data_IF_045542874171
#
_entry.id   IF_045542874171
#
_cell.length_a   1.000
_cell.length_b   1.000
_cell.length_c   1.000
_cell.angle_alpha   90.00
_cell.angle_beta   90.00
_cell.angle_gamma   90.00
#
_symmetry.space_group_name_H-M   'P 1'
#
loop_
_entity.id
_entity.type
_entity.pdbx_description
1 polymer ?
#
# COMPACT_ATOMS: atom_id res chain seq x y z
N UNK A 1 0.29 -12.85 34.18
CA UNK A 1 -0.11 -11.76 32.73
C UNK A 1 -0.60 -12.57 31.88
N UNK A 2 -0.82 -12.00 30.89
CA UNK A 2 -1.84 -12.32 29.76
C UNK A 2 -0.12 -12.83 29.05
N UNK A 3 0.08 -13.84 28.36
CA UNK A 3 0.90 -14.12 27.32
C UNK A 3 0.41 -13.76 25.58
N UNK A 4 1.47 -13.12 25.32
CA UNK A 4 1.25 -12.91 23.47
C UNK A 4 1.24 -14.33 23.19
N UNK A 5 0.46 -14.58 22.00
CA UNK A 5 0.05 -15.72 21.82
C UNK A 5 0.38 -15.99 20.02
N UNK A 6 -0.09 -14.27 19.54
CA UNK A 6 0.51 -13.99 17.99
C UNK A 6 1.00 -12.74 17.89
N UNK A 7 1.12 -12.45 16.95
CA UNK A 7 1.42 -10.80 16.34
C UNK A 7 1.43 -11.16 14.95
N UNK A 8 0.01 -10.01 14.91
CA UNK A 8 -0.26 -9.69 13.59
C UNK A 8 0.29 -8.48 12.71
N UNK A 9 1.29 -8.46 12.13
CA UNK A 9 1.81 -7.48 11.22
C UNK A 9 0.97 -7.03 10.05
N UNK A 10 0.91 -5.30 9.54
CA UNK A 10 0.86 -5.07 8.06
C UNK A 10 2.40 -5.00 7.36
N UNK A 11 1.81 -5.48 6.24
CA UNK A 11 2.88 -5.88 4.80
C UNK A 11 3.86 -4.52 4.66
N UNK A 12 3.07 -3.78 3.73
CA UNK A 12 4.04 -2.71 2.73
C UNK A 12 4.35 -1.67 3.58
N UNK A 13 5.50 -0.73 3.90
CA UNK A 13 6.69 0.08 5.14
C UNK A 13 6.15 -0.33 6.44
N UNK A 14 5.62 -1.82 7.00
CA UNK A 14 6.05 -1.98 8.44
C UNK A 14 6.76 -3.66 8.36
N UNK A 15 6.96 -4.81 7.06
CA UNK A 15 7.33 -5.88 7.06
C UNK A 15 8.17 -5.86 5.74
N UNK A 16 7.48 -5.34 4.96
CA UNK A 16 8.34 -5.05 3.22
C UNK A 16 8.25 -4.15 2.84
N UNK A 17 9.02 -3.61 1.86
CA UNK A 17 8.99 -2.40 1.33
C UNK A 17 9.20 -0.93 1.87
N UNK A 18 10.68 -0.60 2.24
CA UNK A 18 11.23 0.45 3.18
C UNK A 18 10.58 1.62 2.25
N UNK A 19 10.05 2.57 3.73
CA UNK A 19 9.55 3.38 3.27
C UNK A 19 7.79 3.87 2.40
N UNK A 20 7.35 2.58 2.31
CA UNK A 20 6.03 2.06 1.72
C UNK A 20 5.82 2.66 0.40
N UNK A 21 7.07 2.64 -0.44
CA UNK A 21 7.21 3.38 -1.76
C UNK A 21 6.48 2.71 -3.06
N UNK A 22 5.90 1.55 -3.03
CA UNK A 22 5.55 1.48 -4.20
C UNK A 22 4.30 1.61 -4.23
N UNK A 23 3.05 1.82 -3.40
CA UNK A 23 1.88 2.63 -3.44
C UNK A 23 2.08 4.16 -3.66
N UNK A 24 2.97 4.68 -3.02
CA UNK A 24 3.34 6.10 -3.31
C UNK A 24 3.33 6.31 -4.58
N UNK A 25 4.12 6.07 -5.22
CA UNK A 25 5.16 5.87 -6.83
C UNK A 25 3.95 5.83 -7.47
N UNK A 26 3.30 4.54 -7.72
CA UNK A 26 1.88 4.02 -8.22
C UNK A 26 0.32 5.45 -8.08
N UNK A 27 0.36 6.20 -6.77
CA UNK A 27 -1.05 7.02 -6.34
C UNK A 27 -0.49 8.50 -7.55
N UNK A 28 0.89 8.89 -7.02
CA UNK A 28 1.02 9.93 -8.08
C UNK A 28 1.28 9.96 -9.59
N UNK A 29 1.83 8.82 -10.12
CA UNK A 29 1.67 8.52 -11.31
C UNK A 29 0.12 8.18 -11.90
N UNK A 30 -0.66 7.85 -11.56
CA UNK A 30 -1.94 7.94 -11.77
C UNK A 30 -3.24 9.34 -11.43
N UNK A 31 -2.71 9.92 -10.56
CA UNK A 31 -3.04 11.21 -11.13
C UNK A 31 -2.43 11.80 -11.78
N UNK A 32 -1.30 11.91 -11.62
CA UNK A 32 -0.62 12.36 -13.06
C UNK A 32 -1.04 12.64 -14.34
N UNK A 33 -2.08 11.22 -14.80
CA UNK A 33 -2.44 11.10 -15.94
C UNK A 33 -3.81 11.71 -16.42
N UNK A 34 -4.01 12.30 -15.11
CA UNK A 34 -5.43 12.99 -15.07
C UNK A 34 -5.23 14.31 -14.68
N UNK A 35 -3.95 14.92 -14.75
CA UNK A 35 -3.20 16.45 -15.10
C UNK A 35 -3.50 16.71 -13.24
N UNK A 36 -2.89 16.30 -12.67
CA UNK A 36 -2.96 16.34 -11.11
C UNK A 36 -1.48 15.56 -10.54
N UNK A 37 -1.15 16.42 -9.77
CA UNK A 37 0.21 16.15 -9.04
C UNK A 37 0.73 16.30 -7.58
N UNK A 38 -0.33 15.17 -7.03
CA UNK A 38 -0.73 15.06 -5.69
C UNK A 38 1.17 15.08 -4.56
N UNK A 39 1.16 15.65 -3.64
CA UNK A 39 2.13 15.73 -2.78
C UNK A 39 2.51 14.20 -2.10
N UNK A 40 3.64 14.04 -1.86
CA UNK A 40 4.02 12.62 -1.03
C UNK A 40 2.76 12.60 0.33
N UNK A 41 2.94 13.57 0.92
CA UNK A 41 2.40 14.11 2.16
C UNK A 41 0.85 13.80 1.80
N UNK A 42 0.00 13.98 1.00
CA UNK A 42 -1.14 13.97 0.54
C UNK A 42 -1.56 12.56 0.22
N UNK A 43 -0.71 11.72 -0.96
CA UNK A 43 -0.74 10.46 -1.01
C UNK A 43 -0.74 9.75 0.14
N UNK A 44 0.20 9.66 1.77
CA UNK A 44 0.47 9.30 2.73
C UNK A 44 -0.30 9.16 3.84
N UNK A 45 -1.10 10.32 3.87
CA UNK A 45 -2.13 10.39 4.81
C UNK A 45 -3.20 9.38 5.06
N UNK A 46 -3.66 8.77 3.91
CA UNK A 46 -4.99 7.58 3.75
C UNK A 46 -4.20 6.27 3.80
N UNK A 47 -2.80 6.06 3.43
CA UNK A 47 -2.04 5.22 3.71
C UNK A 47 -2.80 3.60 4.63
N UNK A 48 -3.17 2.36 4.37
CA UNK A 48 -3.41 1.59 5.34
C UNK A 48 -5.18 1.21 5.00
N UNK A 49 -5.62 1.96 4.07
CA UNK A 49 -7.16 1.98 3.77
C UNK A 49 -7.01 1.19 2.33
N UNK A 50 -7.92 0.54 2.32
CA UNK A 50 -8.35 0.07 0.52
C UNK A 50 -8.23 1.04 -0.13
N UNK A 51 -7.59 0.14 -1.25
CA UNK A 51 -6.98 1.12 -2.32
C UNK A 51 -8.26 2.14 -2.99
N UNK A 52 -8.94 1.70 -3.38
CA UNK A 52 -10.20 2.34 -3.70
C UNK A 52 -10.68 3.36 -3.10
N UNK A 53 -10.58 3.08 -1.74
CA UNK A 53 -11.22 4.60 -0.80
C UNK A 53 -10.31 5.44 -0.02
N UNK A 54 -8.59 4.89 -0.80
CA UNK A 54 -7.73 6.09 -0.75
C UNK A 54 -7.53 6.66 -1.55
N UNK A 55 -7.68 6.45 -3.36
CA UNK A 55 -7.81 6.76 -4.01
C UNK A 55 -9.10 7.56 -4.05
N UNK A 56 -10.46 7.26 -3.35
CA UNK A 56 -11.84 8.53 -3.08
C UNK A 56 -11.46 9.98 -1.90
N UNK A 57 -10.18 9.70 -0.82
CA UNK A 57 -10.18 9.90 0.25
C UNK A 57 -8.71 11.40 -0.10
N UNK A 58 -8.73 10.79 -0.91
CA UNK A 58 -7.14 11.88 -2.04
C UNK A 58 -7.85 12.86 -2.73
N UNK A 59 -9.09 12.08 -3.45
CA UNK A 59 -9.65 13.31 -4.12
C UNK A 59 -10.72 14.18 -3.44
N UNK A 60 -11.12 14.05 -2.41
CA UNK A 60 -11.88 15.23 -1.81
C UNK A 60 -10.78 15.85 -0.84
N UNK A 61 -9.93 15.33 -0.80
CA UNK A 61 -8.71 16.55 -0.09
C UNK A 61 -9.01 18.47 -0.90
N UNK A 62 -9.06 18.93 -0.06
CA UNK A 62 -9.14 20.63 -0.67
C UNK A 62 -8.63 21.22 -1.84
N UNK A 63 -7.19 20.84 -1.61
CA UNK A 63 -5.85 21.07 -2.86
C UNK A 63 -6.57 20.05 -3.82
N UNK A 64 -6.23 18.64 -4.23
CA UNK A 64 -6.53 17.66 -5.59
C UNK A 64 -7.98 18.07 -6.14
N UNK A 65 -8.50 18.10 -5.12
CA UNK A 65 -10.30 18.86 -5.15
C UNK A 65 -10.19 19.90 -6.49
N UNK A 66 -9.89 20.59 -5.70
CA UNK A 66 -10.12 22.22 -6.57
C UNK A 66 -9.31 22.21 -7.49
N UNK A 67 -7.93 21.56 -7.65
CA UNK A 67 -7.04 21.22 -9.23
C UNK A 67 -8.06 20.32 -10.29
N UNK A 68 -8.82 19.48 -9.41
CA UNK A 68 -9.46 18.62 -10.50
C UNK A 68 -10.07 19.22 -10.92
N UNK A 69 -11.17 20.04 -10.38
CA UNK A 69 -12.27 21.15 -10.92
C UNK A 69 -11.54 21.85 -11.79
N UNK A 70 -10.32 22.65 -11.70
CA UNK A 70 -9.76 23.25 -12.43
C UNK A 70 -9.22 22.91 -13.50
N UNK A 71 -8.86 21.36 -13.52
CA UNK A 71 -8.25 20.52 -15.00
C UNK A 71 -9.17 20.10 -15.73
N UNK A 72 -10.79 19.70 -15.41
CA UNK A 72 -11.25 18.74 -15.86
C UNK A 72 -12.87 19.85 -16.03
N UNK A 73 -12.64 20.94 -15.38
CA UNK A 73 -14.27 21.75 -15.10
C UNK A 73 -15.45 21.56 -14.98
N UNK A 74 -15.40 20.36 -13.89
CA UNK A 74 -16.59 19.65 -13.27
C UNK A 74 -15.99 19.02 -12.21
N UNK A 75 -16.63 18.89 -11.19
CA UNK A 75 -16.43 17.84 -9.99
C UNK A 75 -16.28 16.30 -10.12
N UNK A 76 -15.71 15.80 -9.25
CA UNK A 76 -15.63 14.35 -9.55
C UNK A 76 -16.47 13.57 -9.84
N UNK A 77 -16.86 12.42 -10.28
CA UNK A 77 -17.14 11.12 -9.82
C UNK A 77 -17.12 9.85 -9.51
N UNK A 78 -18.18 8.90 -8.87
CA UNK A 78 -17.63 7.77 -8.87
C UNK A 78 -17.20 7.04 -9.94
N UNK A 79 -17.43 7.31 -10.96
CA UNK A 79 -16.34 6.51 -12.49
C UNK A 79 -15.47 7.30 -12.53
N UNK A 80 -14.60 8.84 -12.09
CA UNK A 80 -13.06 8.90 -12.10
C UNK A 80 -12.44 8.19 -10.79
N UNK A 81 -13.10 7.97 -9.92
CA UNK A 81 -12.65 7.36 -8.94
C UNK A 81 -11.80 6.12 -9.01
N UNK A 82 -13.39 5.30 -9.87
CA UNK A 82 -12.81 3.84 -10.40
C UNK A 82 -11.44 3.76 -11.70
N UNK A 83 -11.46 4.94 -12.18
CA UNK A 83 -10.60 5.16 -13.08
C UNK A 83 -9.00 5.63 -12.88
N UNK A 84 -9.25 6.48 -11.80
CA UNK A 84 -7.96 6.68 -11.00
C UNK A 84 -7.07 5.40 -10.35
N UNK A 85 -8.06 4.48 -9.82
CA UNK A 85 -7.78 3.46 -8.87
C UNK A 85 -7.07 2.19 -10.08
N UNK A 86 -7.75 2.03 -11.04
CA UNK A 86 -7.42 1.39 -12.32
C UNK A 86 -6.06 1.37 -12.77
N UNK A 87 -5.74 2.94 -12.84
CA UNK A 87 -4.63 3.18 -13.01
C UNK A 87 -3.46 2.94 -12.10
N UNK A 88 -3.87 3.36 -10.28
CA UNK A 88 -3.03 3.02 -9.36
C UNK A 88 -2.51 1.39 -9.04
N UNK A 89 -3.71 0.62 -9.57
CA UNK A 89 -4.01 -0.80 -9.37
C UNK A 89 -2.64 -1.12 -10.09
N UNK A 90 -2.80 -1.12 -11.55
CA UNK A 90 -1.78 -1.39 -12.52
C UNK A 90 -0.48 -0.83 -12.54
N UNK A 91 -0.16 0.42 -12.11
CA UNK A 91 0.74 0.81 -11.60
C UNK A 91 1.81 0.11 -10.72
N UNK A 92 0.90 -0.20 -9.51
CA UNK A 92 1.42 -1.56 -8.20
C UNK A 92 2.20 -2.32 -8.93
N UNK A 93 0.89 -2.88 -9.27
CA UNK A 93 1.00 -4.39 -9.73
C UNK A 93 2.46 -4.17 -10.75
N UNK A 94 2.33 -3.47 -11.40
CA UNK A 94 3.45 -3.13 -12.51
C UNK A 94 5.43 -3.47 -11.73
N UNK A 95 5.30 -3.18 -10.74
CA UNK A 95 6.20 -2.55 -9.65
C UNK A 95 5.87 -3.27 -8.79
N UNK A 96 5.88 -4.01 -8.19
CA UNK A 96 5.49 -4.88 -6.44
C UNK A 96 5.86 -5.77 -6.42
N UNK A 97 6.98 -6.71 -7.50
CA UNK A 97 8.09 -7.53 -7.09
C UNK A 97 9.33 -7.03 -6.70
N UNK A 98 9.36 -5.87 -6.96
CA UNK A 98 10.75 -4.91 -6.64
C UNK A 98 10.57 -4.38 -5.31
N UNK A 99 9.02 -4.41 -4.64
CA UNK A 99 9.54 -3.84 -3.38
C UNK A 99 8.62 -4.70 -2.53
N UNK A 100 8.62 -6.19 -2.51
CA UNK A 100 9.00 -7.40 -1.62
C UNK A 100 9.53 -7.50 -0.67
N UNK A 101 10.67 -7.18 -0.45
CA UNK A 101 12.19 -7.43 0.08
C UNK A 101 11.92 -7.00 1.55
N UNK A 102 11.89 -7.56 2.37
CA UNK A 102 11.30 -7.45 3.79
C UNK A 102 12.21 -6.54 4.34
N UNK A 103 12.49 -5.55 5.71
CA UNK A 103 13.35 -4.79 5.96
C UNK A 103 14.00 -5.24 6.91
N UNK A 104 14.89 -4.43 7.03
CA UNK A 104 16.11 -4.87 8.24
C UNK A 104 15.63 -5.26 9.17
N UNK A 105 15.99 -5.92 9.77
CA UNK A 105 15.64 -6.80 10.99
C UNK A 105 14.44 -7.60 10.91
N UNK A 106 13.78 -7.80 10.20
CA UNK A 106 12.08 -8.36 10.03
C UNK A 106 12.25 -9.66 10.32
N UNK A 107 13.53 -10.18 9.37
CA UNK A 107 13.61 -11.94 9.57
C UNK A 107 14.07 -12.62 10.58
N UNK A 108 14.96 -11.66 11.75
CA UNK A 108 15.88 -11.78 12.82
C UNK A 108 14.46 -11.64 14.10
N UNK A 109 13.42 -11.01 13.52
CA UNK A 109 12.63 -10.34 14.65
C UNK A 109 11.54 -11.63 14.43
N UNK A 110 10.71 -11.93 13.43
CA UNK A 110 10.12 -13.01 13.46
C UNK A 110 10.73 -14.43 13.64
N UNK A 111 11.90 -14.71 13.33
CA UNK A 111 12.80 -15.99 14.19
C UNK A 111 12.61 -15.59 15.49
N UNK A 112 12.91 -15.05 16.27
CA UNK A 112 13.28 -14.88 17.36
C UNK A 112 11.32 -14.69 18.27
N UNK A 113 10.68 -14.42 17.33
CA UNK A 113 9.36 -14.64 18.33
C UNK A 113 9.04 -16.18 17.82
N UNK A 114 9.03 -16.53 16.78
CA UNK A 114 8.56 -18.17 16.72
C UNK A 114 9.67 -19.03 17.72
N UNK A 115 10.54 -18.52 18.46
CA UNK A 115 11.55 -19.20 18.89
C UNK A 115 10.20 -19.38 20.26
N UNK A 116 10.15 -18.36 20.76
CA UNK A 116 9.31 -17.96 21.41
C UNK A 116 8.15 -18.78 21.50
N UNK A 117 7.35 -19.46 20.52
CA UNK A 117 6.06 -20.20 20.54
C UNK A 117 4.80 -18.84 20.11
N UNK A 118 5.23 -17.86 19.62
CA UNK A 118 4.26 -17.09 18.92
C UNK A 118 3.99 -16.62 17.80
N UNK A 119 2.85 -17.31 17.40
CA UNK A 119 2.53 -16.89 15.72
C UNK A 119 2.73 -15.82 15.13
N UNK A 120 2.76 -16.21 13.84
CA UNK A 120 3.28 -15.17 12.99
C UNK A 120 1.80 -14.33 11.89
N UNK A 121 0.88 -13.52 12.27
CA UNK A 121 -0.32 -13.04 10.99
C UNK A 121 0.37 -12.16 10.38
N UNK A 122 -0.88 -12.04 9.58
CA UNK A 122 -0.42 -10.67 8.94
C UNK A 122 -1.74 -10.19 8.43
N UNK A 123 -1.97 -8.10 8.25
CA UNK A 123 -2.93 -7.67 7.90
C UNK A 123 -2.66 -7.16 6.57
N UNK A 124 -3.06 -6.55 5.50
CA UNK A 124 -2.87 -5.43 4.51
C UNK A 124 -4.09 -4.97 3.57
N UNK A 125 -3.58 -3.88 3.30
CA UNK A 125 -4.55 -2.66 2.20
C UNK A 125 -4.28 -3.32 0.59
N UNK A 126 -3.53 -4.50 0.94
CA UNK A 126 -3.42 -4.53 -0.70
C UNK A 126 -4.91 -6.22 -1.18
N UNK A 127 -4.58 -6.07 -2.17
CA UNK A 127 -5.65 -6.98 -2.97
C UNK A 127 -4.93 -8.39 -2.68
N UNK A 128 -5.76 -9.59 -3.73
CA UNK A 128 -5.28 -11.00 -3.71
C UNK A 128 -4.36 -11.15 -4.68
N UNK A 129 -4.45 -9.87 -5.85
CA UNK A 129 -4.03 -10.02 -7.16
C UNK A 129 -2.19 -9.47 -6.51
N UNK A 130 -2.10 -8.50 -5.48
CA UNK A 130 -0.98 -7.66 -5.46
C UNK A 130 -0.34 -8.69 -3.95
N UNK A 131 -0.97 -9.54 -3.23
CA UNK A 131 -0.09 -10.09 -2.45
C UNK A 131 -0.23 -11.65 -3.12
N UNK A 132 -0.69 -12.01 -4.44
CA UNK A 132 -0.23 -12.66 -5.30
C UNK A 132 0.94 -12.78 -5.81
N UNK A 133 1.87 -11.49 -5.88
CA UNK A 133 3.06 -11.53 -6.07
C UNK A 133 4.08 -11.14 -4.80
N UNK A 134 3.28 -10.49 -3.63
CA UNK A 134 4.32 -9.78 -2.86
C UNK A 134 4.37 -11.40 -1.95
N UNK A 135 3.95 -12.19 -1.72
CA UNK A 135 3.68 -13.11 -0.61
C UNK A 135 5.19 -13.91 -1.33
N UNK A 136 4.91 -14.68 -2.54
CA UNK A 136 5.69 -15.94 -2.78
C UNK A 136 7.25 -14.84 -3.08
N UNK A 137 7.52 -13.93 -3.53
CA UNK A 137 8.31 -13.09 -3.34
C UNK A 137 8.92 -12.60 -2.13
N UNK A 138 8.56 -12.21 -0.87
CA UNK A 138 9.25 -12.02 0.17
C UNK A 138 9.58 -13.52 0.65
N UNK A 139 9.04 -14.71 0.92
CA UNK A 139 8.96 -15.94 0.43
C UNK A 139 10.43 -16.03 0.54
N UNK A 140 10.51 -15.60 -0.89
CA UNK A 140 12.44 -16.04 -1.22
C UNK A 140 13.11 -15.22 -0.55
N UNK A 141 13.06 -14.04 0.37
CA UNK A 141 14.19 -13.53 1.13
C UNK A 141 13.83 -14.07 2.49
N UNK A 142 13.29 -15.08 3.22
CA UNK A 142 12.68 -15.71 3.75
C UNK A 142 11.86 -15.64 4.95
N UNK A 143 10.44 -14.18 4.40
CA UNK A 143 9.66 -13.81 5.46
C UNK A 143 8.24 -14.62 4.66
N UNK A 144 7.90 -15.29 5.81
CA UNK A 144 6.63 -15.94 5.59
C UNK A 144 5.83 -16.04 6.54
N UNK A 145 4.71 -15.10 6.62
CA UNK A 145 3.90 -15.62 7.88
C UNK A 145 3.19 -16.61 7.98
N UNK A 146 2.02 -17.01 8.86
CA UNK A 146 1.80 -18.19 9.53
C UNK A 146 0.55 -18.23 8.89
#
# INVERSE_FOLDING_TARGET
MRNIEAVIFDWAGTTVDYGCMAPVQAFVKAFEKFGITPTEDEVRKPMGMLKRDHVRTMMNMDRIHQEWIRVHGKDFTEDDVDQVYQESESGILDILHDYAEPKPYVINTIKALRDAGIKIGSTTGYTDEMMGIVVPKAAEFGYAPD
#
